data_IF_284142751160
#
_entry.id   IF_284142751160
#
_cell.length_a   1.000
_cell.length_b   1.000
_cell.length_c   1.000
_cell.angle_alpha   90.00
_cell.angle_beta   90.00
_cell.angle_gamma   90.00
#
_symmetry.space_group_name_H-M   'P 1'
#
loop_
_entity.id
_entity.type
_entity.pdbx_description
1 polymer ?
#
# COMPACT_ATOMS: atom_id res chain seq x y z
N UNK A 1 -13.75 -3.20 -11.03
CA UNK A 1 -12.37 -3.96 -11.84
C UNK A 1 -11.54 -4.13 -11.23
N UNK A 2 -11.11 -6.01 -10.14
CA UNK A 2 -9.54 -5.73 -9.05
C UNK A 2 -8.61 -5.13 -10.25
N UNK A 3 -8.00 -4.42 -9.43
CA UNK A 3 -6.38 -3.53 -9.79
C UNK A 3 -5.58 -4.96 -9.56
N UNK A 4 -5.45 -6.22 -10.42
CA UNK A 4 -4.72 -7.10 -10.16
C UNK A 4 -3.22 -6.58 -11.12
N UNK A 5 -2.55 -6.62 -9.50
CA UNK A 5 -1.23 -6.58 -10.25
C UNK A 5 -0.75 -7.71 -10.73
N UNK A 6 0.52 -7.30 -11.91
CA UNK A 6 1.32 -8.12 -12.55
C UNK A 6 2.25 -8.52 -11.40
N UNK A 7 2.49 -10.16 -11.75
CA UNK A 7 3.47 -10.67 -11.36
C UNK A 7 4.68 -10.73 -12.66
N UNK A 8 5.77 -9.33 -12.29
CA UNK A 8 6.98 -9.03 -13.13
C UNK A 8 8.19 -9.65 -12.14
N UNK A 9 9.47 -9.95 -13.12
CA UNK A 9 10.65 -10.54 -12.54
C UNK A 9 11.52 -9.27 -12.17
N UNK A 10 12.00 -9.31 -10.79
CA UNK A 10 12.45 -8.21 -10.10
C UNK A 10 11.67 -7.02 -9.13
N UNK A 11 9.68 -7.62 -9.69
CA UNK A 11 9.19 -6.64 -8.77
C UNK A 11 9.22 -6.49 -7.59
N UNK A 12 8.26 -5.85 -6.63
CA UNK A 12 8.03 -6.05 -5.04
C UNK A 12 7.94 -7.28 -4.71
N UNK A 13 8.37 -7.83 -3.47
CA UNK A 13 7.65 -8.70 -3.11
C UNK A 13 6.67 -8.85 -2.44
N UNK A 14 5.94 -9.36 -3.01
CA UNK A 14 4.27 -10.12 -2.87
C UNK A 14 3.55 -9.84 -1.26
N UNK A 15 4.53 -10.43 -0.61
CA UNK A 15 4.45 -10.11 1.20
C UNK A 15 4.40 -8.94 1.77
N UNK A 16 5.54 -7.83 1.14
CA UNK A 16 5.38 -6.50 1.80
C UNK A 16 4.49 -5.53 0.47
N UNK A 17 4.31 -5.76 -0.24
CA UNK A 17 2.94 -5.24 -1.28
C UNK A 17 1.80 -5.48 -0.68
N UNK A 18 1.65 -6.50 -0.20
CA UNK A 18 0.39 -6.98 0.54
C UNK A 18 0.14 -6.40 2.15
N UNK A 19 1.35 -6.49 2.57
CA UNK A 19 0.98 -5.63 4.28
C UNK A 19 0.98 -4.23 4.13
N UNK A 20 1.35 -3.56 3.15
CA UNK A 20 1.63 -2.20 3.25
C UNK A 20 0.14 -1.86 2.33
N UNK A 21 -0.55 -2.58 1.76
CA UNK A 21 -1.93 -2.34 1.12
C UNK A 21 -2.62 -2.70 2.33
N UNK A 22 -2.44 -4.04 2.86
CA UNK A 22 -3.60 -4.32 3.97
C UNK A 22 -3.62 -3.35 4.56
N UNK A 23 -2.55 -2.55 5.35
CA UNK A 23 -2.24 -1.55 6.31
C UNK A 23 -3.27 -0.03 5.92
N UNK A 24 -2.78 0.31 4.17
CA UNK A 24 -4.11 1.60 3.94
C UNK A 24 -5.59 1.01 3.92
N UNK A 25 -5.71 -0.16 3.19
CA UNK A 25 -7.58 -0.16 3.36
C UNK A 25 -7.49 -0.66 5.18
N UNK A 26 -7.30 -1.16 5.72
CA UNK A 26 -7.41 -0.78 7.27
C UNK A 26 -7.50 0.43 7.83
N UNK A 27 -6.58 1.39 7.38
CA UNK A 27 -6.67 2.94 7.41
C UNK A 27 -7.83 3.19 6.86
N UNK A 28 -8.39 3.30 6.08
CA UNK A 28 -9.47 3.41 5.09
C UNK A 28 -10.67 3.32 5.86
N UNK A 29 -11.09 2.11 6.35
CA UNK A 29 -12.39 0.97 7.11
C UNK A 29 -12.08 2.05 8.72
N UNK A 30 -11.01 1.97 9.50
CA UNK A 30 -10.96 3.03 10.43
C UNK A 30 -11.54 4.43 10.32
N UNK A 31 -11.47 4.89 9.31
CA UNK A 31 -11.99 6.47 9.16
C UNK A 31 -13.49 6.46 8.45
N UNK A 32 -13.59 5.48 7.84
CA UNK A 32 -15.47 4.82 7.38
C UNK A 32 -15.89 4.64 8.64
N UNK A 33 -15.40 4.24 9.79
CA UNK A 33 -15.83 3.65 11.25
C UNK A 33 -15.89 5.29 11.92
N UNK A 34 -15.19 5.81 11.65
CA UNK A 34 -14.99 7.46 12.30
C UNK A 34 -14.75 7.23 13.25
N UNK A 35 -13.78 6.44 13.51
CA UNK A 35 -12.63 6.10 14.92
C UNK A 35 -11.67 6.47 15.06
N UNK A 36 -11.18 7.61 14.11
CA UNK A 36 -9.72 7.98 14.28
C UNK A 36 -9.65 9.85 13.91
N UNK A 37 -9.23 10.52 14.50
CA UNK A 37 -9.03 11.82 14.30
C UNK A 37 -8.14 12.43 13.12
N UNK A 38 -8.75 13.30 12.11
CA UNK A 38 -7.37 13.82 11.10
C UNK A 38 -5.94 13.60 11.40
N UNK A 39 -5.56 13.93 12.87
CA UNK A 39 -3.88 13.93 13.53
C UNK A 39 -3.50 12.33 13.37
N UNK A 40 -4.74 11.31 13.78
CA UNK A 40 -4.20 9.93 14.20
C UNK A 40 -4.02 9.48 12.45
N UNK A 41 -4.87 9.53 11.76
CA UNK A 41 -5.13 9.65 10.17
C UNK A 41 -3.13 9.71 9.92
N UNK A 42 -3.52 10.71 9.84
CA UNK A 42 -1.79 11.55 8.77
C UNK A 42 -0.62 10.67 9.65
N UNK A 43 -1.05 10.01 11.29
CA UNK A 43 0.52 9.91 11.95
C UNK A 43 0.32 8.00 11.28
N UNK A 44 -0.74 7.60 11.39
CA UNK A 44 -0.90 6.14 10.69
C UNK A 44 -0.41 6.31 9.10
N UNK A 45 -1.39 7.09 8.61
CA UNK A 45 -0.41 7.19 7.00
C UNK A 45 1.09 7.27 6.80
N UNK A 46 1.99 8.33 7.61
CA UNK A 46 2.98 8.43 7.64
C UNK A 46 3.42 6.92 7.93
N UNK A 47 3.46 6.19 9.22
CA UNK A 47 3.43 5.14 9.35
C UNK A 47 3.54 4.04 8.34
N UNK A 48 3.05 4.06 7.34
CA UNK A 48 2.55 3.49 6.29
C UNK A 48 3.27 3.68 5.33
N UNK A 49 3.26 4.67 5.07
CA UNK A 49 4.66 5.30 3.64
C UNK A 49 5.92 4.70 4.24
N UNK A 50 6.23 4.60 5.41
CA UNK A 50 7.72 4.19 5.83
C UNK A 50 7.64 3.08 5.49
N UNK A 51 6.55 2.06 5.58
CA UNK A 51 6.60 0.59 5.65
C UNK A 51 7.55 0.00 4.33
N UNK A 52 8.43 -0.37 4.43
CA UNK A 52 9.79 -1.25 3.39
C UNK A 52 8.92 -2.06 2.43
N UNK A 53 8.99 -1.41 1.03
CA UNK A 53 8.78 -2.46 -0.05
C UNK A 53 9.90 -2.92 -0.48
N UNK A 54 10.49 -4.49 -0.01
CA UNK A 54 11.71 -5.12 -0.58
C UNK A 54 11.52 -5.93 -2.27
N UNK A 55 12.62 -5.35 -2.94
CA UNK A 55 12.10 -6.08 -4.32
C UNK A 55 12.28 -7.77 -3.88
N UNK A 56 11.58 -8.39 -4.74
CA UNK A 56 11.36 -10.14 -4.31
C UNK A 56 12.83 -10.95 -4.82
N UNK A 57 13.13 -11.47 -3.93
CA UNK A 57 14.62 -12.11 -3.88
C UNK A 57 14.06 -13.89 -3.49
N UNK A 58 14.75 -14.49 -4.41
CA UNK A 58 14.77 -15.88 -3.70
C UNK A 58 16.53 -16.33 -3.70
N UNK A 59 16.99 -16.44 -2.31
CA UNK A 59 18.92 -16.94 -2.15
C UNK A 59 19.38 -16.21 -3.28
N UNK A 60 19.54 -14.66 -3.14
CA UNK A 60 20.21 -14.26 -4.05
C UNK A 60 19.77 -13.38 -5.65
N UNK A 61 18.83 -14.65 -6.08
CA UNK A 61 18.43 -14.36 -7.43
C UNK A 61 16.94 -13.57 -7.65
N UNK A 62 16.64 -12.40 -8.33
CA UNK A 62 15.48 -11.51 -8.47
C UNK A 62 14.60 -13.02 -8.72
N UNK A 63 13.24 -12.81 -8.02
CA UNK A 63 12.25 -13.60 -8.15
C UNK A 63 10.83 -12.71 -8.83
N UNK A 64 10.31 -13.53 -9.11
CA UNK A 64 8.70 -12.75 -9.22
C UNK A 64 8.02 -12.23 -8.28
N UNK A 65 7.57 -10.94 -8.23
CA UNK A 65 7.46 -10.04 -7.56
C UNK A 65 6.24 -9.12 -8.07
N UNK A 66 5.39 -8.18 -7.39
CA UNK A 66 4.47 -7.52 -8.25
C UNK A 66 5.28 -6.30 -8.86
N UNK A 67 4.14 -6.45 -10.03
CA UNK A 67 5.05 -4.54 -10.59
C UNK A 67 5.49 -3.69 -9.70
N UNK A 68 5.95 -2.76 -10.24
CA UNK A 68 6.33 -1.79 -9.26
C UNK A 68 6.18 -0.38 -9.36
N UNK A 69 5.69 -0.40 -11.23
CA UNK A 69 5.04 0.45 -11.52
C UNK A 69 3.37 0.50 -11.05
N UNK A 70 2.78 -0.88 -11.47
CA UNK A 70 1.34 -0.90 -10.88
C UNK A 70 1.55 -0.84 -9.50
N UNK A 71 2.12 -1.07 -8.87
CA UNK A 71 2.39 -0.97 -7.18
C UNK A 71 1.92 0.77 -6.68
N UNK A 72 2.90 1.33 -7.33
CA UNK A 72 3.48 2.18 -6.87
C UNK A 72 2.16 3.72 -7.70
N UNK A 73 0.90 3.12 -8.44
CA UNK A 73 0.12 3.81 -8.79
C UNK A 73 -0.79 3.15 -8.00
N UNK A 74 -1.15 2.04 -7.37
CA UNK A 74 -2.40 1.51 -6.80
C UNK A 74 -2.36 2.17 -5.54
N UNK A 75 -1.24 2.12 -4.52
CA UNK A 75 -0.79 2.48 -3.83
C UNK A 75 -1.33 4.21 -3.65
N UNK A 76 -1.09 5.31 -4.45
CA UNK A 76 -0.96 6.40 -4.90
C UNK A 76 -2.76 6.62 -5.20
N UNK A 77 -3.33 5.64 -5.66
CA UNK A 77 -4.71 6.06 -5.70
C UNK A 77 -5.40 5.67 -4.23
N UNK A 78 -5.02 4.72 -3.29
CA UNK A 78 -4.95 4.62 -1.66
C UNK A 78 -4.74 5.55 -1.43
N UNK A 79 -3.85 6.39 -1.47
CA UNK A 79 -3.71 8.02 -0.54
C UNK A 79 -4.63 8.75 -0.97
N UNK A 80 -4.39 8.66 -2.33
CA UNK A 80 -5.87 9.98 -2.88
C UNK A 80 -6.69 9.61 -2.29
N UNK A 81 -7.53 8.30 -2.13
CA UNK A 81 -8.83 8.04 -1.09
C UNK A 81 -8.62 8.47 0.21
N UNK A 82 -7.62 8.18 0.86
CA UNK A 82 -7.62 8.32 1.95
C UNK A 82 -7.92 10.40 2.19
N UNK A 83 -6.85 10.93 1.52
CA UNK A 83 -7.09 12.46 1.15
C UNK A 83 -8.02 12.90 1.19
N UNK A 84 -8.89 12.17 0.43
CA UNK A 84 -10.82 12.83 -0.27
C UNK A 84 -11.74 12.42 1.39
N UNK A 85 -10.78 11.67 1.86
CA UNK A 85 -11.97 11.11 3.02
C UNK A 85 -11.37 12.06 4.19
N UNK A 86 -10.40 12.42 4.49
CA UNK A 86 -9.76 13.83 5.55
C UNK A 86 -10.15 14.63 5.16
N UNK A 87 -10.53 15.58 3.80
CA UNK A 87 -11.01 16.45 3.28
C UNK A 87 -12.47 16.67 3.42
N UNK A 88 -13.48 16.05 3.39
CA UNK A 88 -15.07 16.08 3.75
C UNK A 88 -15.18 15.62 5.10
#
# INVERSE_FOLDING_TARGET
>A
MGNCLDSVFGGYDKKDVLAKTDAYNSLIEAIDKANLSDAAINAELLKIRHMPLRKAKCLFIPCSGFSIPQTDSYIAELEKEIANKIML
#
